data_IF_619396287198
#
_entry.id   IF_619396287198
#
_cell.length_a   1.000
_cell.length_b   1.000
_cell.length_c   1.000
_cell.angle_alpha   90.00
_cell.angle_beta   90.00
_cell.angle_gamma   90.00
#
_symmetry.space_group_name_H-M   'P 1'
#
loop_
_entity.id
_entity.type
_entity.pdbx_description
1 polymer ?
#
# COMPACT_ATOMS: atom_id res chain seq x y z
N UNK A 1 -9.76 13.05 14.23
CA UNK A 1 -10.54 12.46 13.01
C UNK A 1 -9.87 12.80 11.78
N UNK A 2 -8.83 11.71 10.83
CA UNK A 2 -8.11 11.75 9.75
C UNK A 2 -9.07 11.47 8.91
N UNK A 3 -9.30 12.39 7.73
CA UNK A 3 -10.41 12.05 6.69
C UNK A 3 -9.55 11.34 5.94
N UNK A 4 -9.84 10.35 5.52
CA UNK A 4 -8.87 9.21 4.88
C UNK A 4 -8.58 10.27 3.24
N UNK A 5 -7.87 10.28 2.67
CA UNK A 5 -7.11 10.95 1.61
C UNK A 5 -8.78 10.12 0.59
N UNK A 6 -9.02 10.98 -0.35
CA UNK A 6 -9.75 10.85 -1.35
C UNK A 6 -11.35 10.13 -0.91
N UNK A 7 -11.90 10.85 -0.06
CA UNK A 7 -13.28 10.41 -0.31
C UNK A 7 -14.14 12.14 -0.17
N UNK A 8 -14.29 11.59 -1.77
CA UNK A 8 -15.68 12.68 -1.80
C UNK A 8 -17.01 12.53 -1.57
N UNK A 9 -17.84 13.55 -0.59
CA UNK A 9 -18.95 13.68 -0.03
C UNK A 9 -19.64 13.64 -1.18
N UNK A 10 -19.73 13.28 -2.17
CA UNK A 10 -20.57 13.16 -3.31
C UNK A 10 -21.42 11.95 -3.10
N UNK A 11 -21.37 10.47 -2.56
CA UNK A 11 -21.91 9.35 -2.18
C UNK A 11 -22.31 7.96 -3.18
N UNK A 12 -20.85 8.73 -4.23
CA UNK A 12 -20.38 7.70 -5.12
C UNK A 12 -18.78 7.05 -4.80
N UNK A 13 -18.70 5.73 -5.19
CA UNK A 13 -17.93 5.15 -4.88
C UNK A 13 -16.81 5.31 -6.42
N UNK A 14 -15.73 5.74 -6.45
CA UNK A 14 -15.26 5.91 -7.47
C UNK A 14 -13.62 4.88 -7.30
N UNK A 15 -13.37 4.44 -9.13
CA UNK A 15 -12.06 3.87 -8.63
C UNK A 15 -11.13 4.74 -8.46
N UNK A 16 -11.44 6.06 -8.51
CA UNK A 16 -9.80 6.72 -8.61
C UNK A 16 -9.77 6.80 -6.51
N UNK A 17 -11.19 7.00 -6.28
CA UNK A 17 -10.72 7.06 -4.44
C UNK A 17 -10.43 5.71 -4.22
N UNK A 18 -10.91 4.53 -4.42
CA UNK A 18 -10.22 3.47 -4.57
C UNK A 18 -8.80 3.18 -4.24
N UNK A 19 -7.93 3.47 -5.46
CA UNK A 19 -7.06 3.55 -5.53
C UNK A 19 -6.20 4.57 -4.99
N UNK A 20 -6.47 5.57 -4.83
CA UNK A 20 -5.82 6.44 -3.56
C UNK A 20 -6.18 6.15 -2.66
N UNK A 21 -7.01 5.75 -1.68
CA UNK A 21 -6.60 4.72 -0.48
C UNK A 21 -5.59 3.77 -0.45
N UNK A 22 -5.84 2.94 -1.84
CA UNK A 22 -4.93 1.78 -1.67
C UNK A 22 -3.12 2.28 -1.68
N UNK A 23 -3.39 3.11 -2.85
CA UNK A 23 -1.88 3.53 -2.63
C UNK A 23 -1.12 4.25 -1.68
N UNK A 24 -2.32 4.46 -0.68
CA UNK A 24 -1.58 5.63 0.56
C UNK A 24 -1.80 4.44 1.14
N UNK A 25 -2.08 3.03 1.62
CA UNK A 25 -1.26 1.83 2.61
C UNK A 25 -0.12 1.14 1.68
N UNK A 26 -0.10 1.27 0.66
CA UNK A 26 1.14 0.81 -0.19
C UNK A 26 2.65 1.66 0.30
N UNK A 27 2.18 3.28 0.12
CA UNK A 27 3.27 4.16 0.42
C UNK A 27 3.85 4.01 1.71
N UNK A 28 2.51 3.57 2.89
CA UNK A 28 2.82 3.57 4.47
C UNK A 28 3.41 2.40 4.21
N UNK A 29 3.14 1.21 3.71
CA UNK A 29 3.90 0.01 3.80
C UNK A 29 6.04 0.44 2.84
N UNK A 30 5.85 1.35 2.16
CA UNK A 30 7.22 1.50 1.87
C UNK A 30 7.91 2.59 2.75
N UNK A 31 7.50 3.51 3.35
CA UNK A 31 7.82 4.53 3.97
C UNK A 31 8.44 3.33 5.21
N UNK A 32 7.97 2.69 6.12
CA UNK A 32 8.08 1.48 6.86
C UNK A 32 9.23 0.62 6.30
N UNK A 33 9.49 0.16 5.00
CA UNK A 33 10.99 -0.35 4.75
C UNK A 33 11.81 0.75 4.94
N UNK A 34 11.71 1.74 4.02
CA UNK A 34 12.62 2.88 3.39
C UNK A 34 13.44 3.18 5.18
N UNK A 35 12.16 3.37 5.94
CA UNK A 35 12.60 4.05 6.79
C UNK A 35 13.53 3.11 8.17
N UNK A 36 13.09 1.41 8.07
CA UNK A 36 14.01 0.78 8.35
C UNK A 36 15.20 0.18 7.86
N UNK A 37 15.44 0.34 6.58
CA UNK A 37 16.70 0.37 5.63
C UNK A 37 17.79 1.60 6.18
N UNK A 38 17.01 2.64 6.32
CA UNK A 38 18.12 3.96 7.03
C UNK A 38 18.41 3.70 8.11
N UNK A 39 17.74 2.96 8.90
CA UNK A 39 17.56 3.00 10.57
C UNK A 39 18.44 2.26 10.65
N UNK A 40 19.24 1.19 9.97
CA UNK A 40 20.05 -0.13 9.97
C UNK A 40 21.29 -0.07 9.02
N UNK A 41 21.29 1.18 8.26
CA UNK A 41 22.53 1.26 7.12
C UNK A 41 23.58 2.05 7.87
N UNK A 42 24.81 1.66 7.82
CA UNK A 42 25.71 2.59 8.11
C UNK A 42 25.99 3.78 7.43
N UNK A 43 26.13 5.04 8.40
CA UNK A 43 26.20 6.40 7.51
C UNK A 43 27.76 6.31 6.83
N UNK A 44 28.55 5.47 7.27
CA UNK A 44 29.96 5.75 7.24
C UNK A 44 30.16 5.27 5.60
N UNK A 45 29.73 3.43 5.85
CA UNK A 45 29.69 2.80 4.48
C UNK A 45 28.84 2.80 3.89
N UNK A 46 27.53 2.96 4.00
CA UNK A 46 26.12 2.74 3.11
C UNK A 46 25.96 1.59 3.47
N UNK A 47 26.73 0.64 4.01
CA UNK A 47 26.08 -0.66 4.18
C UNK A 47 24.94 -1.43 5.10
N UNK A 48 24.31 -2.31 4.52
CA UNK A 48 22.98 -2.22 5.31
C UNK A 48 23.54 -3.53 6.01
N UNK A 49 23.54 -3.51 7.45
CA UNK A 49 24.04 -4.81 8.20
C UNK A 49 22.60 -5.18 9.10
N UNK A 50 22.26 -6.29 8.85
CA UNK A 50 21.18 -7.02 10.02
C UNK A 50 21.51 -8.27 10.90
N UNK A 51 21.31 -8.13 11.87
CA UNK A 51 21.13 -9.39 12.81
C UNK A 51 19.88 -9.91 12.35
N UNK A 52 19.49 -11.52 12.46
CA UNK A 52 19.01 -12.66 11.94
C UNK A 52 17.26 -11.66 12.27
N UNK A 53 17.17 -11.29 13.72
CA UNK A 53 16.28 -10.61 13.80
C UNK A 53 15.27 -9.53 13.04
N UNK A 54 16.38 -8.56 12.75
CA UNK A 54 15.94 -7.25 11.97
C UNK A 54 15.82 -7.59 10.27
N UNK A 55 16.74 -9.04 10.45
CA UNK A 55 15.95 -9.68 8.78
C UNK A 55 15.11 -10.05 8.76
N UNK A 56 14.82 -10.68 9.55
CA UNK A 56 13.11 -11.13 9.68
C UNK A 56 12.05 -10.23 9.67
N UNK A 57 12.29 -9.46 10.35
CA UNK A 57 11.68 -7.56 10.76
C UNK A 57 11.50 -7.11 8.56
N UNK A 58 12.60 -7.23 8.22
CA UNK A 58 12.58 -6.83 7.09
C UNK A 58 11.54 -7.29 6.28
N UNK A 59 12.25 -9.15 6.24
CA UNK A 59 10.93 -10.20 5.57
C UNK A 59 9.42 -9.48 5.51
N UNK A 60 9.32 -9.56 6.78
CA UNK A 60 7.95 -8.94 7.24
C UNK A 60 7.59 -8.28 6.97
N UNK A 61 7.88 -7.01 6.66
CA UNK A 61 7.67 -5.61 5.91
C UNK A 61 7.72 -5.47 4.73
N UNK A 62 8.49 -6.08 4.22
CA UNK A 62 8.45 -6.67 2.73
C UNK A 62 7.08 -7.76 2.08
N UNK A 63 6.93 -8.50 2.72
CA UNK A 63 5.68 -9.31 2.94
C UNK A 63 4.44 -8.77 2.92
N UNK A 64 4.41 -7.20 3.89
CA UNK A 64 3.06 -6.68 4.15
C UNK A 64 2.47 -6.17 2.94
N UNK A 65 3.95 -5.31 2.80
CA UNK A 65 4.05 -4.20 1.38
C UNK A 65 3.47 -4.65 -0.04
N UNK A 66 3.79 -6.17 0.09
CA UNK A 66 3.57 -7.45 -1.33
C UNK A 66 1.93 -7.56 -0.95
N UNK A 67 1.54 -7.77 0.08
CA UNK A 67 -0.14 -8.29 1.00
C UNK A 67 -0.79 -6.76 0.42
N UNK A 68 -0.26 -5.55 0.84
CA UNK A 68 -1.28 -4.75 0.28
C UNK A 68 -0.80 -3.88 -1.00
N UNK A 69 -0.43 -4.51 -1.66
CA UNK A 69 -0.32 -4.43 -3.34
C UNK A 69 -1.07 -5.06 -3.97
N UNK A 70 -0.81 -6.34 -3.70
CA UNK A 70 -1.68 -7.52 -3.95
C UNK A 70 -3.73 -7.41 -3.98
N UNK A 71 -3.77 -7.04 -2.29
CA UNK A 71 -4.92 -6.48 -1.99
C UNK A 71 -5.78 -5.46 -2.64
N UNK A 72 -4.79 -4.12 -3.04
CA UNK A 72 -5.76 -2.84 -3.83
C UNK A 72 -5.70 -3.33 -5.27
N UNK A 73 -4.86 -3.90 -5.48
CA UNK A 73 -4.95 -4.52 -7.28
C UNK A 73 -6.11 -5.61 -7.36
N UNK A 74 -6.64 -6.45 -6.45
CA UNK A 74 -8.06 -7.45 -6.79
C UNK A 74 -8.93 -6.58 -6.12
N UNK A 75 -8.78 -5.68 -5.04
CA UNK A 75 -10.28 -4.54 -4.93
C UNK A 75 -10.51 -3.93 -6.32
N UNK A 76 -9.43 -3.33 -6.49
CA UNK A 76 -9.79 -2.07 -7.91
C UNK A 76 -10.24 -2.93 -8.96
N UNK A 77 -9.68 -4.14 -9.24
CA UNK A 77 -10.04 -5.09 -10.59
C UNK A 77 -11.79 -5.21 -10.40
N UNK A 78 -11.74 -5.97 -8.84
CA UNK A 78 -13.42 -6.35 -8.40
C UNK A 78 -14.09 -4.61 -8.59
N UNK A 79 -14.07 -3.19 -8.41
CA UNK A 79 -14.56 -2.44 -8.35
C UNK A 79 -15.06 -2.32 -9.90
N UNK A 80 -14.13 -2.24 -10.38
CA UNK A 80 -13.92 -1.94 -12.06
C UNK A 80 -14.77 -2.95 -12.60
N UNK A 81 -14.66 -4.40 -12.23
CA UNK A 81 -15.65 -5.22 -12.76
C UNK A 81 -17.00 -5.22 -12.90
N UNK A 82 -17.67 -4.68 -11.24
CA UNK A 82 -18.81 -4.26 -10.66
C UNK A 82 -19.25 -2.64 -11.39
N UNK A 83 -18.34 -1.86 -11.93
CA UNK A 83 -18.90 -0.73 -12.47
C UNK A 83 -19.51 -1.18 -13.85
N UNK A 84 -18.72 -2.13 -14.84
CA UNK A 84 -18.61 -2.41 -16.12
C UNK A 84 -19.48 -3.40 -16.04
N UNK A 85 -19.99 -4.28 -14.83
CA UNK A 85 -21.41 -4.83 -15.22
C UNK A 85 -22.72 -4.13 -14.95
N UNK A 86 -22.80 -2.86 -13.95
CA UNK A 86 -23.46 -2.49 -13.80
C UNK A 86 -23.84 -0.95 -15.51
N UNK A 87 -23.04 -1.34 -15.58
CA UNK A 87 -23.39 -0.40 -16.91
C UNK A 87 -23.76 -1.23 -18.27
N UNK A 88 -23.35 -2.32 -18.23
CA UNK A 88 -23.93 -3.13 -19.33
C UNK A 88 -25.65 -3.70 -18.92
N UNK A 89 -25.99 -3.08 -17.54
CA UNK A 89 -27.25 -3.58 -17.43
C UNK A 89 -28.76 -2.56 -17.38
N UNK A 90 -28.05 -1.92 -17.81
CA UNK A 90 -28.55 -0.06 -18.50
C UNK A 90 -29.01 0.11 -19.26
#
# INVERSE_FOLDING_TARGET
MVTPPGVDNDGHLTTKEVSDNFESFIQNCDDQIEKFIKDNTDASTGALELSASQSLELQQLMADQSIAAQTGTSTLKGVKDSIIAAARNI
#
